data_IF_263211866612
#
_entry.id   IF_263211866612
#
_cell.length_a   1.000
_cell.length_b   1.000
_cell.length_c   1.000
_cell.angle_alpha   90.00
_cell.angle_beta   90.00
_cell.angle_gamma   90.00
#
_symmetry.space_group_name_H-M   'P 1'
#
loop_
_entity.id
_entity.type
_entity.pdbx_description
1 polymer ?
#
# COMPACT_ATOMS: atom_id res chain seq x y z
N UNK A 1 -13.60 19.19 13.09
CA UNK A 1 -13.71 18.57 11.76
C UNK A 1 -13.05 17.33 11.63
N UNK A 2 -13.75 16.61 10.47
CA UNK A 2 -13.06 15.43 10.41
C UNK A 2 -12.46 14.98 9.71
N UNK A 3 -11.25 13.89 10.24
CA UNK A 3 -9.74 13.68 9.18
C UNK A 3 -9.80 13.25 7.55
N UNK A 4 -9.83 14.16 6.81
CA UNK A 4 -9.32 14.22 5.29
C UNK A 4 -8.62 13.24 4.85
N UNK A 5 -9.11 12.26 4.06
CA UNK A 5 -7.93 11.20 3.40
C UNK A 5 -6.62 11.90 2.69
N UNK A 6 -5.39 11.04 3.04
CA UNK A 6 -4.16 11.61 2.04
C UNK A 6 -4.47 11.53 0.65
N UNK A 7 -3.52 11.79 0.17
CA UNK A 7 -3.44 11.50 -1.62
C UNK A 7 -3.01 10.21 -1.99
N UNK A 8 -2.37 9.48 -1.33
CA UNK A 8 -2.01 8.13 -1.44
C UNK A 8 -3.71 7.35 -1.16
N UNK A 9 -4.29 7.69 -0.44
CA UNK A 9 -5.17 6.96 -0.11
C UNK A 9 -6.41 7.23 -1.42
N UNK A 10 -6.78 8.44 -1.80
CA UNK A 10 -7.31 9.00 -2.91
C UNK A 10 -7.12 8.10 -3.95
N UNK A 11 -5.53 8.27 -4.50
CA UNK A 11 -5.31 7.51 -5.66
C UNK A 11 -4.96 6.02 -5.28
N UNK A 12 -4.95 5.78 -4.75
CA UNK A 12 -5.82 3.90 -4.15
C UNK A 12 -7.28 3.21 -4.76
N UNK A 13 -7.96 4.15 -4.13
CA UNK A 13 -9.56 4.55 -4.27
C UNK A 13 -9.64 4.67 -6.16
N UNK A 14 -8.60 5.35 -6.54
CA UNK A 14 -9.06 6.02 -8.08
C UNK A 14 -8.68 4.71 -8.88
N UNK A 15 -7.80 3.76 -8.76
CA UNK A 15 -6.99 3.30 -9.24
C UNK A 15 -7.73 1.55 -9.19
N UNK A 16 -9.08 1.54 -8.18
CA UNK A 16 -9.87 0.38 -7.99
C UNK A 16 -11.34 0.85 -9.29
N UNK A 17 -12.03 2.50 -9.21
CA UNK A 17 -12.99 2.95 -9.61
C UNK A 17 -13.07 3.32 -11.43
N UNK A 18 -11.89 3.73 -11.50
CA UNK A 18 -12.15 3.91 -13.33
C UNK A 18 -12.41 5.36 -13.34
N UNK A 19 -12.23 5.86 -14.15
CA UNK A 19 -12.18 7.13 -14.76
C UNK A 19 -13.30 7.40 -15.71
N UNK A 20 -14.44 7.94 -16.03
CA UNK A 20 -15.27 8.40 -16.87
C UNK A 20 -15.74 10.06 -16.79
N UNK A 21 -14.83 10.20 -18.09
CA UNK A 21 -15.07 12.29 -18.14
C UNK A 21 -16.69 12.54 -18.61
N UNK A 22 -17.56 11.55 -18.79
CA UNK A 22 -18.86 12.09 -19.18
C UNK A 22 -19.92 10.83 -18.79
N UNK A 23 -21.18 12.06 -17.66
CA UNK A 23 -22.07 11.20 -17.64
C UNK A 23 -22.53 9.67 -18.04
N UNK A 24 -22.79 8.62 -17.75
CA UNK A 24 -23.43 7.45 -18.21
C UNK A 24 -24.27 6.41 -17.18
N UNK A 25 -24.64 6.10 -17.42
CA UNK A 25 -25.89 4.81 -16.87
C UNK A 25 -25.55 3.55 -16.45
N UNK A 26 -25.11 3.28 -15.06
CA UNK A 26 -24.22 2.04 -14.67
C UNK A 26 -25.35 1.21 -14.85
N UNK A 27 -24.63 -0.32 -14.84
CA UNK A 27 -25.88 -1.47 -14.91
C UNK A 27 -27.28 -1.43 -13.96
N UNK A 28 -27.27 -0.61 -13.04
CA UNK A 28 -28.28 -0.44 -11.86
C UNK A 28 -28.87 0.70 -12.29
N UNK A 29 -28.80 1.34 -13.51
CA UNK A 29 -29.56 2.31 -13.99
C UNK A 29 -29.49 3.66 -13.05
N UNK A 30 -28.75 4.12 -12.93
CA UNK A 30 -28.03 4.83 -11.99
C UNK A 30 -27.53 5.77 -12.72
N UNK A 31 -27.52 7.27 -12.80
CA UNK A 31 -26.77 8.08 -13.36
C UNK A 31 -25.16 8.59 -12.96
N UNK A 32 -24.32 8.04 -13.17
CA UNK A 32 -22.79 8.17 -12.44
C UNK A 32 -22.21 8.87 -13.58
N UNK A 33 -20.84 9.62 -13.02
CA UNK A 33 -19.60 10.43 -13.60
C UNK A 33 -18.78 10.10 -12.77
N UNK A 34 -17.53 10.41 -13.56
CA UNK A 34 -16.04 10.76 -12.22
C UNK A 34 -15.46 9.22 -11.87
N UNK A 35 -15.47 9.19 -10.35
CA UNK A 35 -14.40 7.66 -10.27
C UNK A 35 -16.14 7.28 -9.35
N UNK A 36 -17.31 6.82 -10.32
CA UNK A 36 -18.30 6.51 -9.73
C UNK A 36 -19.40 7.06 -9.20
N UNK A 37 -19.35 8.36 -8.24
CA UNK A 37 -20.12 9.42 -8.14
C UNK A 37 -21.39 9.36 -8.68
N UNK A 38 -22.71 9.63 -8.01
CA UNK A 38 -24.07 9.14 -8.44
C UNK A 38 -25.30 10.31 -7.77
N UNK A 39 -24.52 11.20 -6.95
CA UNK A 39 -25.33 12.76 -6.06
C UNK A 39 -26.14 13.46 -7.63
N UNK A 40 -25.45 14.33 -7.90
CA UNK A 40 -26.02 15.67 -8.55
C UNK A 40 -25.69 15.48 -10.18
N UNK A 41 -25.23 14.53 -10.30
CA UNK A 41 -24.72 13.96 -11.65
C UNK A 41 -26.30 14.57 -12.81
N UNK A 42 -25.62 14.86 -13.82
CA UNK A 42 -26.91 16.01 -14.79
C UNK A 42 -26.43 14.80 -15.97
N UNK A 43 -27.48 14.86 -17.15
CA UNK A 43 -27.47 14.13 -18.33
C UNK A 43 -26.60 15.27 -19.25
N UNK A 44 -25.65 13.97 -20.36
CA UNK A 44 -24.57 14.75 -21.31
C UNK A 44 -23.61 15.97 -20.43
N UNK A 45 -24.00 15.83 -19.08
CA UNK A 45 -22.23 16.39 -18.07
C UNK A 45 -21.33 14.99 -18.43
N UNK A 46 -20.00 16.41 -18.70
CA UNK A 46 -18.84 16.46 -19.32
C UNK A 46 -17.88 17.01 -17.77
N UNK A 47 -16.67 16.41 -17.11
CA UNK A 47 -16.25 16.71 -16.40
C UNK A 47 -14.70 16.77 -16.35
N UNK A 48 -13.41 17.03 -16.24
CA UNK A 48 -12.30 17.05 -15.57
C UNK A 48 -11.56 15.79 -14.55
N UNK A 49 -10.12 15.44 -14.70
CA UNK A 49 -9.62 14.52 -13.59
C UNK A 49 -10.20 15.65 -12.17
N UNK A 50 -9.87 16.44 -12.69
CA UNK A 50 -9.90 17.13 -11.28
C UNK A 50 -11.02 17.34 -10.88
N UNK A 51 -11.62 17.65 -11.30
CA UNK A 51 -13.26 17.93 -10.41
C UNK A 51 -14.32 16.33 -10.10
N UNK A 52 -13.07 15.16 -11.15
CA UNK A 52 -13.76 13.95 -10.41
C UNK A 52 -13.17 13.65 -9.32
N UNK A 53 -12.06 14.12 -9.37
CA UNK A 53 -11.13 13.93 -7.35
C UNK A 53 -11.97 14.89 -6.79
N UNK A 54 -12.34 16.16 -6.62
CA UNK A 54 -13.10 16.62 -6.01
C UNK A 54 -14.29 16.07 -5.28
N UNK A 55 -15.01 15.69 -6.03
CA UNK A 55 -16.15 14.36 -6.45
C UNK A 55 -15.83 13.68 -5.17
N UNK A 56 -15.03 12.75 -5.50
CA UNK A 56 -14.32 11.45 -4.89
C UNK A 56 -13.84 11.72 -3.67
N UNK A 57 -13.20 13.01 -3.42
CA UNK A 57 -12.88 13.51 -1.61
C UNK A 57 -14.22 13.57 -0.99
N UNK A 58 -15.23 14.49 -1.38
CA UNK A 58 -16.46 14.08 -1.31
C UNK A 58 -17.23 12.88 -0.70
N UNK A 59 -17.48 12.20 -1.69
CA UNK A 59 -17.83 10.78 -1.78
C UNK A 59 -17.05 9.93 0.05
N UNK A 60 -15.87 10.65 -0.37
CA UNK A 60 -14.96 9.60 0.58
C UNK A 60 -15.46 10.30 2.35
N UNK A 61 -15.95 11.14 2.53
CA UNK A 61 -16.02 11.72 3.86
C UNK A 61 -16.91 11.09 4.58
N UNK A 62 -17.78 10.37 3.87
CA UNK A 62 -19.12 9.32 4.86
C UNK A 62 -18.15 8.90 5.17
N UNK A 63 -16.96 8.00 4.27
CA UNK A 63 -16.31 6.66 4.52
C UNK A 63 -15.28 7.10 6.02
N UNK A 64 -14.66 8.24 5.63
CA UNK A 64 -13.70 9.14 6.99
C UNK A 64 -14.28 9.30 7.98
N UNK A 65 -15.36 9.65 8.24
CA UNK A 65 -16.57 10.13 9.50
C UNK A 65 -16.63 8.73 10.17
N UNK A 66 -16.78 7.54 9.23
CA UNK A 66 -17.05 6.35 9.60
C UNK A 66 -15.83 5.84 10.43
N UNK A 67 -14.86 5.96 10.10
CA UNK A 67 -13.38 5.36 10.32
C UNK A 67 -12.98 6.12 11.40
N UNK A 68 -13.09 7.61 11.41
CA UNK A 68 -12.94 8.24 12.74
C UNK A 68 -13.79 7.89 13.77
N UNK A 69 -15.32 7.53 13.87
CA UNK A 69 -16.07 7.05 14.83
C UNK A 69 -15.74 5.89 15.30
N UNK A 70 -15.57 4.95 14.97
CA UNK A 70 -15.28 3.62 14.74
C UNK A 70 -14.14 3.22 15.47
N UNK A 71 -12.92 3.70 14.75
CA UNK A 71 -11.66 3.32 15.51
C UNK A 71 -11.30 4.14 17.06
N UNK A 72 -10.88 3.07 18.15
CA UNK A 72 -10.63 3.94 19.41
C UNK A 72 -9.10 4.04 19.53
N UNK A 73 -8.42 3.93 18.97
CA UNK A 73 -6.59 4.00 18.66
C UNK A 73 -6.17 4.96 17.65
N UNK A 74 -4.82 5.21 18.06
CA UNK A 74 -4.13 6.11 16.94
C UNK A 74 -4.19 5.35 15.88
N UNK A 75 -4.40 6.16 14.40
CA UNK A 75 -3.72 5.91 13.29
C UNK A 75 -2.98 6.80 12.68
N UNK A 76 -2.10 6.27 12.01
CA UNK A 76 -1.23 6.69 10.47
C UNK A 76 -2.39 7.52 9.58
N UNK A 77 -1.63 8.67 8.79
CA UNK A 77 -2.73 9.31 7.95
C UNK A 77 -2.64 7.74 6.81
N UNK A 78 -2.02 6.72 6.20
CA UNK A 78 -1.70 5.89 5.72
C UNK A 78 -2.87 4.80 6.04
N UNK A 79 -3.07 4.59 7.40
CA UNK A 79 -3.76 3.48 8.65
C UNK A 79 -5.05 3.94 7.88
N UNK A 80 -5.40 5.52 8.34
CA UNK A 80 -6.87 6.04 8.48
C UNK A 80 -7.00 6.01 6.74
N UNK A 81 -6.28 6.31 5.59
CA UNK A 81 -6.57 5.87 4.60
C UNK A 81 -6.74 4.70 4.00
N UNK A 82 -6.40 3.57 4.30
CA UNK A 82 -6.90 2.39 4.02
C UNK A 82 -8.02 1.90 4.53
N UNK A 83 -8.29 2.23 5.46
CA UNK A 83 -9.82 1.94 6.41
C UNK A 83 -10.36 2.71 5.91
N UNK A 84 -10.11 3.97 5.29
CA UNK A 84 -11.37 4.92 4.50
C UNK A 84 -11.58 4.08 2.99
N UNK A 85 -11.01 3.70 2.42
CA UNK A 85 -11.31 2.93 1.09
C UNK A 85 -11.44 1.54 1.31
N UNK A 86 -11.19 0.98 2.34
CA UNK A 86 -11.91 -0.35 3.25
C UNK A 86 -13.10 0.30 3.55
N UNK A 87 -13.91 1.23 4.26
CA UNK A 87 -15.38 1.44 4.11
C UNK A 87 -16.22 2.06 3.08
N UNK A 88 -15.48 2.19 2.22
CA UNK A 88 -16.01 2.92 1.04
C UNK A 88 -16.46 1.80 0.26
N UNK A 89 -15.05 0.62 -0.32
CA UNK A 89 -15.54 -0.47 -0.78
C UNK A 89 -17.31 -1.44 0.11
N UNK A 90 -16.22 -1.77 1.10
CA UNK A 90 -17.49 -2.69 1.86
C UNK A 90 -18.34 -1.95 2.87
N UNK A 91 -18.78 -0.57 3.21
CA UNK A 91 -19.87 -0.32 3.91
C UNK A 91 -19.32 0.25 5.35
N UNK A 92 -19.38 0.95 5.57
CA UNK A 92 -19.08 1.59 7.61
C UNK A 92 -19.61 0.36 8.16
N UNK A 93 -21.14 -0.26 8.30
CA UNK A 93 -21.59 -1.42 8.60
C UNK A 93 -20.81 -3.00 9.38
N UNK A 94 -20.06 -2.87 7.46
CA UNK A 94 -19.54 -4.21 8.00
C UNK A 94 -17.87 -3.72 8.22
N UNK A 95 -16.91 -2.22 8.28
CA UNK A 95 -16.47 -2.47 9.11
C UNK A 95 -16.28 -2.23 10.28
N UNK A 96 -17.66 -1.67 11.04
CA UNK A 96 -18.07 -1.66 12.01
C UNK A 96 -18.61 -3.24 13.03
N UNK A 97 -18.67 -3.80 12.38
CA UNK A 97 -18.92 -5.07 12.77
C UNK A 97 -17.17 -6.47 12.62
N UNK A 98 -16.46 -5.96 11.75
CA UNK A 98 -15.69 -6.89 11.76
C UNK A 98 -14.46 -7.26 12.38
N UNK A 99 -13.80 -8.80 12.50
CA UNK A 99 -12.91 -8.80 13.08
C UNK A 99 -11.51 -8.06 12.78
N UNK A 100 -11.06 -7.40 11.84
CA UNK A 100 -10.32 -5.90 11.89
C UNK A 100 -10.24 -5.15 12.99
N UNK A 101 -11.57 -4.50 12.78
CA UNK A 101 -11.59 -3.63 13.38
C UNK A 101 -11.84 -3.59 15.38
N UNK A 102 -12.02 -4.99 15.52
CA UNK A 102 -12.22 -5.34 16.75
C UNK A 102 -10.80 -5.75 17.21
N UNK A 103 -9.57 -6.16 16.45
CA UNK A 103 -8.29 -6.87 16.58
C UNK A 103 -7.91 -5.06 16.65
N UNK A 104 -7.68 -4.40 16.30
CA UNK A 104 -7.03 -2.99 15.81
C UNK A 104 -7.05 -2.40 17.40
N UNK A 105 -8.93 -2.38 17.45
CA UNK A 105 -9.21 -1.24 18.33
C UNK A 105 -8.16 -2.00 19.97
N UNK A 106 -7.97 -2.93 19.49
CA UNK A 106 -7.38 -3.91 20.86
C UNK A 106 -5.77 -3.66 21.20
N UNK A 107 -5.61 -2.76 19.92
CA UNK A 107 -3.45 -2.61 19.77
C UNK A 107 -3.00 -3.17 18.88
N UNK A 108 -4.15 -4.34 18.30
CA UNK A 108 -2.97 -5.28 16.91
C UNK A 108 -3.05 -4.78 15.44
N UNK A 109 -2.49 -3.90 15.40
CA UNK A 109 -2.05 -3.17 14.24
C UNK A 109 -1.44 -4.43 13.12
N UNK A 110 -1.01 -5.30 14.00
CA UNK A 110 -0.23 -6.06 12.79
C UNK A 110 -1.01 -6.98 12.17
N UNK A 111 -1.96 -7.32 12.91
CA UNK A 111 -3.48 -8.21 12.49
C UNK A 111 -4.21 -7.67 11.17
N UNK A 112 -4.28 -6.29 11.35
CA UNK A 112 -4.63 -5.53 10.10
C UNK A 112 -4.97 -6.03 8.57
N UNK A 113 -3.41 -6.47 7.92
CA UNK A 113 -3.27 -6.87 6.65
C UNK A 113 -4.12 -8.36 6.59
N UNK A 114 -3.69 -9.06 7.44
CA UNK A 114 -3.99 -10.54 7.42
C UNK A 114 -6.05 -10.37 7.24
N UNK A 115 -6.59 -9.26 8.23
CA UNK A 115 -7.94 -9.39 8.31
C UNK A 115 -8.42 -8.46 6.99
N UNK A 116 -7.85 -7.43 6.45
CA UNK A 116 -8.28 -7.27 5.28
C UNK A 116 -8.34 -8.39 4.01
N UNK A 117 -7.35 -9.09 3.99
CA UNK A 117 -7.00 -10.37 3.10
C UNK A 117 -8.10 -11.11 2.84
N UNK A 118 -9.20 -11.12 4.16
CA UNK A 118 -10.68 -12.23 4.36
C UNK A 118 -11.44 -11.07 3.31
N UNK A 119 -11.39 -10.17 2.89
CA UNK A 119 -12.54 -9.70 2.22
C UNK A 119 -12.04 -9.59 0.84
N UNK A 120 -12.35 -10.51 0.43
CA UNK A 120 -12.53 -10.72 -0.51
C UNK A 120 -13.04 -11.71 -1.64
N UNK A 121 -14.73 -11.63 -1.19
CA UNK A 121 -15.15 -12.87 -1.22
C UNK A 121 -16.67 -11.75 -1.89
N UNK A 122 -17.30 -12.19 -2.92
CA UNK A 122 -18.98 -11.41 -3.04
C UNK A 122 -19.74 -12.47 -3.42
N UNK A 123 -20.95 -12.30 -3.21
CA UNK A 123 -22.05 -13.28 -3.50
C UNK A 123 -22.10 -13.34 -4.88
N UNK A 124 -22.37 -14.11 -5.52
CA UNK A 124 -22.30 -14.76 -7.27
C UNK A 124 -24.19 -14.76 -7.43
N UNK A 125 -24.31 -13.68 -8.33
CA UNK A 125 -25.91 -13.51 -8.04
C UNK A 125 -26.79 -14.74 -9.00
N UNK A 126 -25.32 -15.78 -9.86
CA UNK A 126 -26.01 -16.32 -10.77
C UNK A 126 -25.78 -17.70 -10.17
N UNK A 127 -25.18 -17.69 -9.00
CA UNK A 127 -25.06 -19.62 -7.96
C UNK A 127 -25.72 -19.13 -6.85
N UNK A 128 -25.94 -17.95 -6.06
CA UNK A 128 -26.35 -17.59 -4.97
C UNK A 128 -25.27 -17.71 -3.77
N UNK A 129 -23.90 -18.01 -4.39
CA UNK A 129 -22.81 -18.49 -3.62
C UNK A 129 -21.76 -17.89 -3.15
N UNK A 130 -20.91 -17.40 -2.36
CA UNK A 130 -19.58 -16.72 -1.97
C UNK A 130 -18.61 -16.94 -2.89
N UNK A 131 -18.26 -16.11 -3.94
CA UNK A 131 -17.11 -16.83 -4.40
C UNK A 131 -15.87 -15.31 -4.41
N UNK A 132 -14.94 -16.06 -4.37
CA UNK A 132 -13.64 -15.02 -4.45
C UNK A 132 -13.18 -14.46 -5.71
N UNK A 133 -12.94 -12.94 -5.10
CA UNK A 133 -13.48 -12.05 -6.86
C UNK A 133 -11.67 -11.64 -6.72
N UNK A 134 -11.00 -11.85 -7.90
CA UNK A 134 -9.77 -11.23 -7.80
C UNK A 134 -9.43 -9.88 -8.01
N UNK A 135 -10.48 -9.10 -8.50
CA UNK A 135 -10.39 -8.00 -8.01
C UNK A 135 -10.27 -7.12 -6.80
N UNK A 136 -11.23 -8.09 -5.92
CA UNK A 136 -10.76 -7.61 -4.22
C UNK A 136 -9.84 -8.19 -3.29
N UNK A 137 -9.11 -9.04 -4.45
CA UNK A 137 -7.67 -9.82 -3.69
C UNK A 137 -6.78 -8.80 -3.70
N UNK A 138 -7.18 -8.29 -5.11
CA UNK A 138 -5.93 -7.14 -5.75
C UNK A 138 -6.30 -5.35 -4.84
N UNK A 139 -7.76 -4.76 -4.49
CA UNK A 139 -7.71 -4.57 -3.43
C UNK A 139 -7.28 -4.44 -2.10
N UNK A 140 -7.92 -5.73 -1.52
CA UNK A 140 -7.24 -5.67 -0.36
C UNK A 140 -5.71 -5.92 -0.32
N UNK A 141 -4.94 -6.18 -1.11
CA UNK A 141 -3.52 -6.52 -1.15
C UNK A 141 -3.03 -4.91 -1.02
N UNK A 142 -3.32 -3.95 -1.91
CA UNK A 142 -3.09 -3.05 -2.26
C UNK A 142 -3.31 -1.96 -0.82
N UNK A 143 -4.25 -2.17 -0.37
CA UNK A 143 -4.73 -1.20 1.26
C UNK A 143 -4.08 -1.85 2.15
N UNK A 144 -3.73 -3.42 1.96
CA UNK A 144 -2.33 -3.96 3.11
C UNK A 144 -0.94 -3.16 3.06
N UNK A 145 -1.06 -2.75 1.34
CA UNK A 145 0.17 -2.03 1.18
C UNK A 145 0.35 -0.61 1.78
N UNK A 146 -0.72 -0.07 1.47
CA UNK A 146 -0.80 1.66 1.95
C UNK A 146 -0.84 1.70 3.49
N UNK A 147 -1.19 0.49 4.37
CA UNK A 147 -1.83 0.42 5.71
C UNK A 147 0.27 0.06 6.17
N UNK A 148 0.92 -0.28 5.42
CA UNK A 148 2.20 -0.51 6.26
C UNK A 148 3.43 0.39 5.37
N UNK A 149 2.75 1.70 4.57
CA UNK A 149 3.84 2.35 4.48
C UNK A 149 3.59 3.43 5.37
N UNK A 150 4.93 4.05 5.34
CA UNK A 150 5.21 5.35 6.40
C UNK A 150 4.33 6.29 5.92
N UNK A 151 3.73 7.32 6.74
CA UNK A 151 2.95 9.00 6.56
C UNK A 151 3.98 9.57 5.80
N UNK A 152 3.87 10.36 4.77
CA UNK A 152 4.05 11.07 4.38
C UNK A 152 4.90 10.95 2.75
N UNK A 153 5.21 11.55 2.21
CA UNK A 153 5.73 11.41 0.62
C UNK A 153 7.10 10.63 1.47
N UNK A 154 8.08 9.64 0.55
CA UNK A 154 9.53 9.47 0.73
C UNK A 154 10.10 10.09 1.62
N UNK A 155 11.00 10.39 2.48
CA UNK A 155 11.68 11.34 3.15
C UNK A 155 12.51 12.13 2.73
N UNK A 156 11.88 13.56 2.36
CA UNK A 156 12.47 14.37 1.23
C UNK A 156 11.20 15.53 2.18
N UNK A 157 12.38 16.09 3.03
CA UNK A 157 11.30 17.35 4.02
C UNK A 157 11.12 17.30 5.18
N UNK A 158 12.06 16.80 6.09
CA UNK A 158 12.01 17.24 7.72
C UNK A 158 13.10 18.61 8.25
N UNK A 159 12.46 19.73 8.09
CA UNK A 159 13.15 20.35 9.06
C UNK A 159 14.78 21.05 8.55
N UNK A 160 14.63 22.65 8.52
CA UNK A 160 15.86 23.20 8.02
C UNK A 160 16.40 24.07 9.48
N UNK A 161 16.20 23.58 10.76
CA UNK A 161 16.82 24.40 11.67
C UNK A 161 16.84 23.55 12.87
N UNK A 162 17.63 22.45 13.01
CA UNK A 162 19.13 22.53 14.16
C UNK A 162 20.19 22.40 13.88
N UNK A 163 20.68 23.25 14.63
CA UNK A 163 22.16 23.45 14.41
C UNK A 163 23.11 22.75 15.22
N UNK A 164 23.98 22.16 14.86
CA UNK A 164 25.49 21.68 15.09
C UNK A 164 26.45 20.53 14.73
N UNK A 165 27.00 20.88 13.61
CA UNK A 165 27.95 20.31 13.18
C UNK A 165 28.68 18.51 12.83
N UNK A 166 29.09 18.34 11.76
CA UNK A 166 29.89 18.19 10.74
C UNK A 166 30.52 16.98 11.02
N UNK A 167 30.02 15.63 10.65
CA UNK A 167 31.52 14.69 10.03
C UNK A 167 30.55 13.79 9.14
N UNK A 168 31.27 13.65 7.70
CA UNK A 168 30.87 12.20 6.70
C UNK A 168 31.08 10.93 7.18
N UNK A 169 30.10 10.47 6.40
CA UNK A 169 29.77 8.71 6.53
C UNK A 169 28.69 8.72 5.77
N UNK A 170 29.45 8.60 3.96
CA UNK A 170 28.61 7.88 2.80
C UNK A 170 28.98 6.87 2.26
N UNK A 171 29.36 5.49 3.73
CA UNK A 171 30.25 4.29 3.70
C UNK A 171 29.62 3.46 3.72
N UNK A 172 28.65 3.08 4.88
CA UNK A 172 28.37 1.65 5.89
C UNK A 172 27.68 0.79 5.35
N UNK A 173 26.89 1.02 3.75
CA UNK A 173 26.27 0.00 3.25
C UNK A 173 26.84 -0.99 2.39
N UNK A 174 27.79 -0.53 1.85
CA UNK A 174 28.35 -1.57 0.94
C UNK A 174 29.13 -2.94 1.26
N UNK A 175 28.86 -3.73 0.44
CA UNK A 175 29.25 -5.22 0.98
C UNK A 175 30.03 -5.94 -0.46
N UNK A 176 30.82 -6.93 -0.34
CA UNK A 176 31.51 -7.47 -1.17
C UNK A 176 31.19 -9.01 -0.91
N UNK A 177 30.90 -9.50 -2.32
CA UNK A 177 30.39 -11.25 -2.38
C UNK A 177 31.87 -12.07 -2.23
N UNK A 178 31.88 -12.64 -1.07
CA UNK A 178 33.18 -13.55 -1.04
C UNK A 178 32.69 -14.81 -1.91
N UNK A 179 31.81 -15.36 -2.10
CA UNK A 179 31.84 -16.52 -2.52
C UNK A 179 32.40 -16.83 -4.20
N UNK A 180 33.34 -17.52 -4.26
CA UNK A 180 34.16 -18.02 -4.80
C UNK A 180 33.59 -18.48 -6.34
N UNK A 181 32.23 -19.09 -5.23
CA UNK A 181 31.40 -19.82 -6.90
C UNK A 181 30.37 -18.90 -7.92
N UNK A 182 30.48 -17.79 -6.91
CA UNK A 182 29.22 -16.99 -7.03
C UNK A 182 28.16 -17.24 -5.90
N UNK A 183 27.85 -16.12 -5.81
CA UNK A 183 26.50 -15.75 -5.04
C UNK A 183 25.22 -16.14 -5.39
N UNK A 184 24.31 -16.98 -5.22
CA UNK A 184 22.90 -17.09 -5.65
C UNK A 184 21.82 -15.47 -5.40
N UNK A 185 21.26 -14.77 -5.97
CA UNK A 185 20.55 -13.95 -5.74
C UNK A 185 18.72 -14.17 -5.81
N UNK A 186 18.09 -14.45 -5.10
CA UNK A 186 16.73 -15.08 -5.14
C UNK A 186 15.72 -14.17 -4.89
N UNK A 187 14.80 -14.52 -5.30
CA UNK A 187 13.20 -13.53 -5.43
C UNK A 187 12.86 -13.65 -3.83
N UNK A 188 13.55 -14.19 -2.90
CA UNK A 188 12.83 -13.75 -1.43
C UNK A 188 13.60 -14.48 -0.16
N UNK A 189 13.60 -14.15 0.55
CA UNK A 189 14.24 -14.79 1.67
C UNK A 189 14.28 -16.03 2.16
N UNK A 190 15.11 -16.94 1.69
CA UNK A 190 14.71 -18.46 1.67
C UNK A 190 14.41 -19.38 0.48
N UNK A 191 15.19 -20.63 0.72
CA UNK A 191 15.64 -21.51 -0.37
C UNK A 191 14.70 -21.97 -1.37
N UNK A 192 12.98 -21.89 -0.58
CA UNK A 192 11.98 -22.13 -1.48
C UNK A 192 11.86 -21.07 -3.11
N UNK A 193 12.43 -20.20 -2.62
CA UNK A 193 12.26 -19.25 -3.65
C UNK A 193 13.19 -18.95 -4.56
N UNK A 194 12.83 -19.08 -6.17
CA UNK A 194 13.35 -19.01 -7.34
C UNK A 194 15.06 -18.16 -7.31
N UNK A 195 16.15 -18.80 -8.05
CA UNK A 195 17.10 -17.97 -8.01
C UNK A 195 16.76 -17.17 -9.62
N UNK A 196 17.23 -15.69 -9.34
CA UNK A 196 16.98 -14.43 -10.27
C UNK A 196 17.97 -14.65 -10.98
N UNK A 197 19.59 -14.64 -10.18
CA UNK A 197 21.11 -14.27 -10.67
C UNK A 197 21.95 -14.71 -10.03
N UNK A 198 23.08 -14.90 -10.44
CA UNK A 198 24.20 -15.89 -9.57
C UNK A 198 25.56 -14.24 -9.83
N UNK A 199 25.75 -13.85 -8.40
CA UNK A 199 26.39 -12.71 -8.32
C UNK A 199 27.80 -13.29 -8.15
N UNK A 200 28.98 -12.49 -9.14
CA UNK A 200 30.39 -12.91 -9.25
C UNK A 200 30.97 -12.51 -7.66
N UNK A 201 32.02 -13.47 -7.28
CA UNK A 201 32.79 -13.09 -6.41
C UNK A 201 33.57 -11.48 -6.92
N UNK A 202 33.66 -11.37 -5.45
CA UNK A 202 33.63 -9.62 -5.44
C UNK A 202 33.02 -8.99 -5.85
N UNK A 203 32.05 -8.64 -6.71
CA UNK A 203 30.79 -8.10 -6.73
C UNK A 203 30.46 -7.08 -5.76
N UNK A 204 30.64 -5.76 -5.78
CA UNK A 204 29.90 -4.88 -4.85
C UNK A 204 28.44 -4.29 -4.80
N UNK A 205 27.82 -4.80 -3.80
CA UNK A 205 26.69 -4.14 -3.85
C UNK A 205 25.74 -3.61 -2.80
N UNK A 206 25.06 -3.17 -2.77
CA UNK A 206 24.47 -2.38 -1.84
C UNK A 206 23.59 -3.05 -1.01
N UNK A 207 24.19 -3.19 0.71
CA UNK A 207 22.86 -4.03 1.05
C UNK A 207 22.43 -2.83 2.29
N UNK A 208 20.57 -3.50 2.59
CA UNK A 208 19.82 -2.74 3.09
C UNK A 208 19.89 -3.49 4.21
N UNK A 209 19.24 -2.67 5.17
CA UNK A 209 19.55 -3.37 7.10
C UNK A 209 18.96 -4.96 6.52
N UNK A 210 19.82 -5.76 7.38
CA UNK A 210 19.66 -7.46 7.32
C UNK A 210 18.55 -8.22 7.94
N UNK A 211 17.75 -8.54 7.67
CA UNK A 211 16.44 -9.10 8.25
C UNK A 211 16.86 -10.56 8.15
N UNK A 212 17.51 -10.73 9.46
CA UNK A 212 18.01 -12.15 9.48
C UNK A 212 19.70 -13.32 8.98
N UNK A 213 19.43 -14.15 8.47
CA UNK A 213 20.14 -14.91 7.66
C UNK A 213 20.37 -14.24 6.49
N UNK A 214 19.31 -13.66 5.87
CA UNK A 214 19.31 -12.79 4.27
C UNK A 214 19.42 -11.69 4.24
N UNK A 215 19.78 -11.14 2.94
CA UNK A 215 20.27 -9.85 2.60
C UNK A 215 19.58 -9.28 1.53
N UNK A 216 18.95 -8.13 1.96
CA UNK A 216 18.54 -7.37 0.37
C UNK A 216 19.46 -6.70 0.12
N UNK A 217 19.65 -6.75 -1.49
CA UNK A 217 20.50 -6.30 -2.07
C UNK A 217 20.02 -5.75 -3.30
N UNK A 218 20.47 -4.75 -3.73
CA UNK A 218 20.52 -3.40 -4.68
C UNK A 218 21.47 -3.58 -5.67
N UNK A 219 21.73 -3.69 -6.48
CA UNK A 219 22.87 -4.09 -7.52
C UNK A 219 22.73 -2.54 -8.42
N UNK A 220 22.23 -2.24 -8.31
CA UNK A 220 21.73 -0.70 -9.28
C UNK A 220 22.49 0.70 -8.16
N UNK A 221 22.29 0.35 -7.37
CA UNK A 221 22.90 1.51 -6.06
C UNK A 221 21.09 2.46 -6.64
N UNK A 222 20.24 2.40 -7.03
CA UNK A 222 19.20 2.73 -7.25
C UNK A 222 18.48 2.97 -6.00
N UNK A 223 18.57 2.43 -5.12
CA UNK A 223 17.11 2.22 -4.30
C UNK A 223 16.39 1.11 -4.27
N UNK A 224 16.41 0.25 -5.67
CA UNK A 224 15.75 -0.96 -6.07
C UNK A 224 15.74 -2.41 -5.65
N UNK A 225 15.15 -3.15 -5.15
CA UNK A 225 16.17 -4.14 -4.13
C UNK A 225 16.07 -5.25 -5.67
N UNK A 226 16.75 -5.60 -5.71
CA UNK A 226 16.96 -6.68 -6.80
C UNK A 226 16.69 -8.33 -6.48
N UNK A 227 16.99 -7.61 -5.18
CA UNK A 227 16.64 -9.64 -4.56
C UNK A 227 17.56 -9.75 -3.41
N UNK A 228 17.41 -11.14 -2.98
CA UNK A 228 18.02 -11.50 -1.52
C UNK A 228 18.84 -12.56 -1.76
N UNK A 229 20.22 -12.52 -1.12
CA UNK A 229 21.13 -13.09 -0.62
C UNK A 229 21.68 -13.66 0.22
N UNK A 230 22.57 -14.81 0.91
CA UNK A 230 22.74 -14.76 1.59
C UNK A 230 23.80 -14.42 2.71
N UNK A 231 23.57 -13.57 3.82
CA UNK A 231 24.28 -12.66 4.36
C UNK A 231 26.07 -13.26 4.83
N UNK A 232 26.18 -14.13 5.18
CA UNK A 232 27.46 -14.49 5.74
C UNK A 232 28.47 -15.12 4.77
N UNK A 233 28.13 -14.43 2.91
CA UNK A 233 28.94 -14.21 2.28
C UNK A 233 28.75 -13.03 1.60
N UNK A 234 28.42 -11.62 2.29
CA UNK A 234 28.93 -10.68 2.04
C UNK A 234 29.56 -10.15 3.02
N UNK A 235 30.81 -9.32 2.84
CA UNK A 235 31.85 -8.66 3.64
C UNK A 235 31.85 -7.10 3.42
N UNK A 236 31.70 -6.64 4.49
CA UNK A 236 31.38 -4.93 4.80
C UNK A 236 32.92 -4.44 3.83
N UNK A 237 32.90 -3.49 3.11
CA UNK A 237 33.47 -2.64 2.46
C UNK A 237 34.16 -1.45 3.58
N UNK A 238 34.78 -1.46 4.28
CA UNK A 238 35.31 -0.34 5.09
C UNK A 238 35.69 1.33 4.15
#
# INVERSE_FOLDING_TARGET
>A
MTREINQAGIDLVKSFEGFFADAYICPAGVLTIGYGHTGDVVKDQCIDKSTAEALLRADLQSACASVERLVNVPLSDNQFAALASFAFNCGAGNLGMSTLLKKLNHGDYDAAPSELARWVKARDPSTDKKRTLRGLVRRRAAESELWLAPDGPAPAELDEHMPQQVELADTENHFRVTARSGLQMRGGPGLDFGIIETLPADTVVTVWPRQNEWAQVDLGGDGLIDGWVFSSYLEALS
#
